data_IF_321952901755
#
_entry.id   IF_321952901755
#
_cell.length_a   1.000
_cell.length_b   1.000
_cell.length_c   1.000
_cell.angle_alpha   90.00
_cell.angle_beta   90.00
_cell.angle_gamma   90.00
#
_symmetry.space_group_name_H-M   'P 1'
#
loop_
_entity.id
_entity.type
_entity.pdbx_description
1 polymer ?
#
# COMPACT_ATOMS: atom_id res chain seq x y z
N UNK A 1 -22.14 2.31 -1.37
CA UNK A 1 -20.85 2.93 -1.77
C UNK A 1 -21.04 4.29 -2.02
N UNK A 2 -19.77 5.31 -2.14
CA UNK A 2 -20.12 6.54 -2.66
C UNK A 2 -18.67 6.62 -3.39
N UNK A 3 -19.03 7.31 -4.94
CA UNK A 3 -17.55 7.32 -5.74
C UNK A 3 -17.47 8.95 -5.81
N UNK A 4 -16.04 9.03 -5.56
CA UNK A 4 -15.54 10.92 -5.16
C UNK A 4 -14.72 11.20 -6.28
N UNK A 5 -14.41 11.71 -7.01
CA UNK A 5 -13.71 12.03 -8.01
C UNK A 5 -13.01 13.28 -7.27
N UNK A 6 -12.09 12.92 -7.22
CA UNK A 6 -10.72 13.75 -6.75
C UNK A 6 -10.19 14.73 -7.04
N UNK A 7 -10.60 15.10 -8.35
CA UNK A 7 -10.05 16.06 -9.03
C UNK A 7 -11.13 17.10 -9.07
N UNK A 8 -12.33 17.08 -8.31
CA UNK A 8 -13.02 18.33 -8.14
C UNK A 8 -13.60 18.72 -6.34
N UNK A 9 -13.58 19.57 -5.89
CA UNK A 9 -13.61 19.87 -4.80
C UNK A 9 -12.23 20.12 -3.97
N UNK A 10 -12.09 20.40 -3.07
CA UNK A 10 -10.96 20.11 -2.15
C UNK A 10 -10.02 19.11 -1.92
N UNK A 11 -8.89 18.73 -1.92
CA UNK A 11 -8.01 17.61 -1.29
C UNK A 11 -8.62 17.38 0.04
N UNK A 12 -8.54 18.41 1.01
CA UNK A 12 -8.74 18.65 2.22
C UNK A 12 -9.91 17.60 2.70
N UNK A 13 -10.92 18.02 1.83
CA UNK A 13 -12.77 17.30 2.30
C UNK A 13 -12.12 15.86 2.11
N UNK A 14 -11.20 15.54 0.44
CA UNK A 14 -11.65 13.86 0.38
C UNK A 14 -10.21 13.07 1.21
N UNK A 15 -9.67 14.02 1.49
CA UNK A 15 -8.42 13.37 2.81
C UNK A 15 -9.56 13.19 3.91
N UNK A 16 -10.39 14.00 4.79
CA UNK A 16 -11.07 13.74 6.14
C UNK A 16 -12.00 12.54 5.76
N UNK A 17 -12.68 12.77 4.77
CA UNK A 17 -13.12 11.40 4.22
C UNK A 17 -13.07 10.14 4.20
N UNK A 18 -11.84 9.54 3.67
CA UNK A 18 -10.81 8.79 3.78
C UNK A 18 -10.62 8.36 4.78
N UNK A 19 -10.15 8.98 5.82
CA UNK A 19 -9.73 8.95 6.85
C UNK A 19 -10.77 8.36 7.80
N UNK A 20 -12.24 8.78 7.79
CA UNK A 20 -12.90 8.59 8.60
C UNK A 20 -13.43 7.51 8.28
N UNK A 21 -13.48 6.60 7.18
CA UNK A 21 -13.93 5.40 6.28
C UNK A 21 -12.77 4.47 6.85
N UNK A 22 -11.56 4.53 6.40
CA UNK A 22 -10.58 4.32 7.32
C UNK A 22 -10.28 3.30 9.05
N UNK A 23 -10.89 4.79 9.26
CA UNK A 23 -10.88 4.35 11.02
C UNK A 23 -12.81 3.52 11.47
N UNK A 24 -13.34 3.97 10.40
CA UNK A 24 -14.95 3.56 10.68
C UNK A 24 -14.04 1.67 10.24
N UNK A 25 -13.28 1.18 9.73
CA UNK A 25 -13.06 -0.40 9.67
C UNK A 25 -13.03 -0.62 8.27
N UNK A 26 -13.34 0.71 7.00
CA UNK A 26 -13.55 0.10 5.96
C UNK A 26 -12.79 0.23 4.76
N UNK A 27 -12.43 -1.28 3.50
CA UNK A 27 -11.69 -0.96 2.88
C UNK A 27 -12.51 0.15 1.82
N UNK A 28 -11.40 1.14 1.19
CA UNK A 28 -11.45 1.95 0.66
C UNK A 28 -10.56 1.41 -0.95
N UNK A 29 -11.18 2.28 -2.08
CA UNK A 29 -10.17 2.43 -3.20
C UNK A 29 -9.92 3.83 -3.29
N UNK A 30 -8.09 3.46 -4.13
CA UNK A 30 -7.79 4.84 -3.92
C UNK A 30 -6.60 4.81 -5.54
N UNK A 31 -6.40 6.00 -6.03
CA UNK A 31 -5.63 5.94 -7.06
C UNK A 31 -4.23 6.02 -6.51
N UNK A 32 -3.13 5.01 -6.98
CA UNK A 32 -2.06 5.43 -6.90
C UNK A 32 -1.07 5.70 -8.19
N UNK A 33 0.05 5.63 -8.61
CA UNK A 33 0.86 6.34 -9.45
C UNK A 33 0.06 6.13 -10.64
N UNK A 34 -0.09 4.75 -11.05
CA UNK A 34 -0.40 4.02 -12.05
C UNK A 34 -1.47 2.81 -11.79
N UNK A 35 -2.33 3.02 -11.07
CA UNK A 35 -3.40 1.81 -11.09
C UNK A 35 -4.28 2.32 -9.35
N UNK A 36 -5.80 1.71 -9.76
CA UNK A 36 -6.36 1.71 -8.63
C UNK A 36 -5.89 0.74 -7.30
N UNK A 37 -5.91 0.51 -6.27
CA UNK A 37 -5.53 0.37 -5.06
C UNK A 37 -6.74 0.24 -3.68
N UNK A 38 -6.75 -0.95 -3.16
CA UNK A 38 -7.56 -1.41 -2.19
C UNK A 38 -6.60 -0.41 -1.49
N UNK A 39 -6.93 -0.06 -0.01
CA UNK A 39 -7.00 0.58 0.98
C UNK A 39 -7.19 0.07 2.24
N UNK A 40 -7.24 0.03 3.35
CA UNK A 40 -7.29 -0.22 4.76
C UNK A 40 -6.25 0.17 5.95
N UNK A 41 -6.43 0.44 7.29
CA UNK A 41 -5.70 -0.24 8.28
C UNK A 41 -5.09 -1.23 8.37
N UNK A 42 -3.42 -1.25 8.57
CA UNK A 42 -3.07 -2.31 8.57
C UNK A 42 -3.25 -2.94 9.66
N UNK A 43 -3.56 -2.40 10.61
CA UNK A 43 -3.79 -2.62 12.11
C UNK A 43 -5.48 -3.23 12.53
N UNK A 44 -6.27 -3.42 11.91
CA UNK A 44 -7.83 -3.74 11.66
C UNK A 44 -7.78 -5.15 10.35
N UNK A 45 -7.62 -6.48 11.53
CA UNK A 45 -7.11 -7.93 10.71
C UNK A 45 -8.65 -7.90 10.22
N UNK A 46 -9.89 -7.55 10.31
CA UNK A 46 -11.32 -7.75 9.35
C UNK A 46 -10.94 -6.88 8.19
N UNK A 47 -10.56 -5.74 8.67
CA UNK A 47 -10.61 -4.51 7.20
C UNK A 47 -9.48 -5.59 6.01
N UNK A 48 -8.54 -5.88 6.86
CA UNK A 48 -7.21 -6.92 5.61
C UNK A 48 -8.11 -7.72 5.07
N UNK A 49 -8.67 -8.80 6.11
CA UNK A 49 -9.29 -10.13 5.45
C UNK A 49 -10.31 -9.61 4.23
N UNK A 50 -11.33 -8.59 4.55
CA UNK A 50 -11.83 -7.95 3.50
C UNK A 50 -11.51 -7.67 2.32
N UNK A 51 -10.54 -6.86 2.03
CA UNK A 51 -9.52 -6.65 1.37
C UNK A 51 -9.01 -7.77 0.06
N UNK A 52 -8.60 -9.31 1.05
CA UNK A 52 -8.13 -10.44 0.65
C UNK A 52 -9.25 -10.60 -0.04
N UNK A 53 -10.69 -10.76 0.07
CA UNK A 53 -11.71 -11.03 -0.12
C UNK A 53 -12.24 -10.45 -0.92
N UNK A 54 -11.95 -9.39 -1.24
CA UNK A 54 -12.52 -8.38 -2.46
C UNK A 54 -11.18 -8.22 -4.25
N UNK A 55 -10.22 -8.85 -3.46
CA UNK A 55 -8.88 -8.86 -4.24
C UNK A 55 -8.87 -10.94 -5.21
N UNK A 56 -9.97 -11.33 -4.26
CA UNK A 56 -9.70 -12.45 -4.41
C UNK A 56 -8.26 -14.14 -4.32
N UNK A 57 -7.75 -13.18 -3.39
CA UNK A 57 -6.21 -13.58 -3.13
C UNK A 57 -6.72 -14.89 -2.26
N UNK A 58 -5.50 -16.12 -2.51
CA UNK A 58 -5.39 -17.09 -1.77
C UNK A 58 -4.87 -16.80 -0.61
N UNK A 59 -5.41 -17.74 0.53
CA UNK A 59 -4.74 -17.89 1.93
C UNK A 59 -3.46 -17.80 1.49
N UNK A 60 -2.87 -16.99 2.57
CA UNK A 60 -0.87 -17.14 2.72
C UNK A 60 -0.50 -15.92 1.74
N UNK A 61 -1.54 -15.21 1.17
CA UNK A 61 -0.93 -13.69 0.00
C UNK A 61 -0.78 -12.75 1.24
N UNK A 62 0.23 -12.21 1.86
CA UNK A 62 0.30 -11.40 2.54
C UNK A 62 -0.06 -9.70 1.99
N UNK A 63 -0.35 -8.74 2.52
CA UNK A 63 -0.76 -7.50 2.14
C UNK A 63 0.63 -6.59 1.98
N UNK A 64 0.71 -5.98 1.27
CA UNK A 64 1.76 -5.28 0.98
C UNK A 64 1.20 -3.62 1.89
N UNK A 65 2.31 -2.99 2.99
CA UNK A 65 2.13 -1.90 3.59
C UNK A 65 2.75 -0.29 2.89
N UNK A 66 1.44 0.39 2.83
CA UNK A 66 1.94 1.57 2.85
C UNK A 66 2.42 2.34 4.12
N UNK A 67 3.53 2.81 4.28
CA UNK A 67 4.29 4.19 5.33
C UNK A 67 4.08 5.39 5.29
N UNK A 68 4.32 6.37 5.64
CA UNK A 68 4.28 7.46 5.28
C UNK A 68 5.97 8.21 5.09
N UNK A 69 6.52 7.41 5.88
CA UNK A 69 8.29 8.23 5.52
C UNK A 69 8.93 7.09 6.28
N UNK A 70 10.27 7.12 6.15
CA UNK A 70 11.46 6.40 6.48
C UNK A 70 11.58 6.21 8.17
N UNK A 71 10.98 7.27 8.66
CA UNK A 71 10.86 7.05 10.52
C UNK A 71 9.90 6.09 10.73
N UNK A 72 8.52 5.97 10.45
CA UNK A 72 7.74 4.87 10.19
C UNK A 72 7.95 3.73 10.13
N UNK A 73 8.92 3.76 8.55
CA UNK A 73 9.01 1.95 8.02
C UNK A 73 10.00 1.66 9.41
N UNK A 74 10.72 2.52 10.25
CA UNK A 74 12.22 2.20 10.74
C UNK A 74 11.00 1.60 12.38
N UNK A 75 10.23 2.60 12.57
CA UNK A 75 9.02 1.97 13.43
C UNK A 75 8.52 0.63 13.97
N UNK A 76 8.28 0.26 12.44
CA UNK A 76 7.15 -1.32 12.13
C UNK A 76 8.37 -2.21 11.87
N UNK A 77 9.47 -2.06 11.80
CA UNK A 77 10.57 -3.18 11.65
C UNK A 77 11.66 -3.14 12.40
N UNK A 78 12.54 -4.22 12.63
CA UNK A 78 13.48 -4.49 13.28
C UNK A 78 14.62 -4.49 12.27
N UNK A 79 15.69 -4.39 12.82
CA UNK A 79 17.42 -4.47 12.30
C UNK A 79 17.35 -4.27 11.13
N UNK A 80 16.90 -2.92 11.06
CA UNK A 80 17.13 -1.55 10.09
C UNK A 80 18.79 -1.16 10.55
N UNK A 81 19.96 -1.42 9.18
CA UNK A 81 21.14 -0.82 8.95
C UNK A 81 21.07 0.54 8.45
N UNK A 82 22.19 0.75 8.56
CA UNK A 82 22.34 2.22 7.94
C UNK A 82 22.20 2.30 6.48
N UNK A 83 22.47 1.13 5.60
CA UNK A 83 22.78 0.91 4.25
C UNK A 83 20.71 0.96 3.72
N UNK A 84 20.45 0.56 4.64
CA UNK A 84 19.26 0.08 4.25
C UNK A 84 18.02 1.03 4.36
N UNK A 85 18.27 1.97 5.25
CA UNK A 85 17.89 3.16 5.29
C UNK A 85 18.52 4.32 4.32
N UNK A 86 19.55 4.13 4.71
CA UNK A 86 20.49 4.87 3.04
C UNK A 86 19.77 4.52 1.86
N UNK A 87 18.97 3.64 1.21
CA UNK A 87 18.28 3.35 -0.24
C UNK A 87 17.18 3.85 0.23
N UNK A 88 16.39 3.35 1.05
CA UNK A 88 15.08 3.50 1.36
C UNK A 88 14.91 5.52 1.60
N UNK A 89 16.02 6.03 1.53
CA UNK A 89 15.91 7.99 2.09
C UNK A 89 16.17 8.31 0.06
N UNK A 90 17.09 7.14 -0.55
CA UNK A 90 17.33 7.19 -1.73
C UNK A 90 16.07 7.33 -3.06
N UNK A 91 15.26 6.14 -2.78
CA UNK A 91 14.78 6.03 -3.58
C UNK A 91 13.08 6.16 -3.36
N UNK A 92 12.77 6.48 -1.92
CA UNK A 92 11.56 7.04 -1.72
C UNK A 92 11.36 8.26 -1.03
N UNK A 93 10.00 8.79 -1.91
CA UNK A 93 8.62 8.16 -2.11
C UNK A 93 9.05 7.98 -3.84
N UNK A 94 8.23 6.84 -3.76
CA UNK A 94 8.10 6.46 -5.20
C UNK A 94 7.85 4.51 -5.31
N UNK A 95 8.31 4.20 -6.62
CA UNK A 95 7.76 2.69 -6.95
C UNK A 95 8.73 1.82 -6.86
N UNK A 96 9.34 1.99 -5.44
CA UNK A 96 10.24 0.62 -4.94
C UNK A 96 9.82 0.34 -3.43
N UNK A 97 9.63 -1.02 -3.58
CA UNK A 97 8.71 -1.64 -2.19
C UNK A 97 10.10 -2.71 -1.78
N UNK A 98 10.39 -2.19 -0.08
CA UNK A 98 11.32 -2.91 0.79
C UNK A 98 10.73 -3.74 1.10
N UNK A 99 10.91 -5.57 0.90
CA UNK A 99 10.93 -6.49 2.08
C UNK A 99 11.41 -6.33 3.10
N UNK A 100 11.63 -6.02 4.35
CA UNK A 100 11.92 -5.83 5.60
C UNK A 100 11.68 -6.88 6.99
N UNK A 101 12.30 -7.32 7.84
CA UNK A 101 11.98 -7.86 8.86
C UNK A 101 10.85 -6.51 9.66
N UNK A 102 9.50 -7.35 9.98
CA UNK A 102 8.44 -6.61 10.93
C UNK A 102 9.03 -6.44 12.41
N UNK A 103 8.74 -5.63 13.16
CA UNK A 103 9.09 -5.46 14.96
C UNK A 103 8.45 -6.57 15.38
N UNK A 104 9.02 -7.38 16.33
CA UNK A 104 8.12 -8.34 17.01
C UNK A 104 7.13 -7.65 17.70
N UNK A 105 6.77 -6.76 17.72
CA UNK A 105 5.67 -6.08 18.59
C UNK A 105 4.73 -5.70 17.89
N UNK A 106 4.63 -6.09 16.79
CA UNK A 106 3.72 -5.65 15.77
C UNK A 106 2.48 -6.89 16.00
N UNK A 107 1.35 -7.12 15.90
CA UNK A 107 0.28 -8.13 15.75
C UNK A 107 -0.83 -8.35 14.91
N UNK A 108 -0.08 -7.86 13.35
CA UNK A 108 -0.90 -7.40 12.53
C UNK A 108 -0.92 -9.31 11.58
N UNK A 109 -2.08 -9.05 11.51
CA UNK A 109 -2.47 -10.47 10.08
C UNK A 109 -2.66 -9.62 9.07
N UNK A 110 -1.52 -9.47 8.04
CA UNK A 110 -1.72 -9.40 6.91
C UNK A 110 -1.89 -10.16 5.47
N UNK A 111 -2.94 -11.30 6.13
CA UNK A 111 -3.01 -12.60 5.40
C UNK A 111 -2.71 -13.88 5.22
N UNK A 112 -1.76 -13.63 6.02
CA UNK A 112 -0.83 -15.07 6.63
C UNK A 112 -1.53 -15.44 8.02
N UNK A 113 -2.11 -15.74 8.68
CA UNK A 113 -2.70 -15.95 9.65
C UNK A 113 -1.66 -15.68 10.83
N UNK A 114 -0.98 -14.27 10.83
CA UNK A 114 -0.32 -13.84 11.82
C UNK A 114 0.80 -14.30 11.52
N UNK A 115 1.73 -15.41 10.49
CA UNK A 115 3.09 -15.60 10.41
C UNK A 115 4.08 -14.55 9.42
N UNK A 116 3.74 -13.33 10.39
CA UNK A 116 4.68 -12.23 9.24
C UNK A 116 6.06 -12.35 9.61
N UNK A 117 6.51 -12.93 8.85
CA UNK A 117 8.24 -13.29 8.97
C UNK A 117 8.83 -12.31 8.24
N UNK A 118 8.29 -11.85 7.04
CA UNK A 118 8.52 -10.37 5.98
C UNK A 118 7.92 -9.51 6.14
N UNK A 119 7.76 -7.97 5.53
CA UNK A 119 6.97 -7.27 4.99
C UNK A 119 6.94 -6.52 4.11
N UNK A 120 6.47 -6.38 3.03
CA UNK A 120 6.67 -5.37 2.11
C UNK A 120 6.27 -4.35 2.50
N UNK A 121 6.86 -2.88 2.33
CA UNK A 121 6.55 -1.63 2.67
C UNK A 121 6.77 -0.55 1.61
N UNK A 122 6.58 0.38 1.54
CA UNK A 122 6.70 1.05 0.73
C UNK A 122 6.12 2.88 0.70
N UNK A 123 6.74 3.99 1.11
CA UNK A 123 6.73 5.22 1.00
C UNK A 123 5.72 5.35 -0.91
N UNK A 124 4.32 5.64 -1.13
CA UNK A 124 3.59 6.41 -2.39
C UNK A 124 4.14 7.58 -2.52
N UNK A 125 4.68 7.76 -4.09
CA UNK A 125 4.48 9.02 -4.54
C UNK A 125 3.09 9.78 -4.62
N UNK A 126 2.18 9.18 -4.95
CA UNK A 126 0.58 9.81 -4.98
C UNK A 126 0.63 10.52 -3.86
N UNK A 127 0.09 11.79 -4.31
CA UNK A 127 -0.17 13.00 -3.38
C UNK A 127 -1.47 12.58 -2.46
N UNK A 128 -2.63 12.11 -3.07
CA UNK A 128 -3.48 11.96 -1.89
C UNK A 128 -3.06 10.86 -1.21
N UNK A 129 -2.77 9.66 -1.57
CA UNK A 129 -2.50 8.61 -0.47
C UNK A 129 -1.55 9.64 0.39
N UNK A 130 -0.32 9.88 -0.02
CA UNK A 130 0.46 10.43 0.86
C UNK A 130 -0.25 11.57 1.92
N UNK A 131 -1.32 12.05 1.45
CA UNK A 131 -2.04 12.86 2.34
C UNK A 131 -2.72 12.17 2.83
N UNK A 132 -3.43 11.17 3.26
CA UNK A 132 -4.10 9.95 4.09
C UNK A 132 -3.18 9.68 4.90
N UNK A 133 -2.02 9.13 4.69
CA UNK A 133 -0.69 8.45 5.44
C UNK A 133 0.12 9.45 6.67
N UNK A 134 -0.29 10.77 6.05
CA UNK A 134 -0.20 12.08 7.20
C UNK A 134 -0.73 12.14 8.04
N UNK A 135 -2.24 11.42 8.15
CA UNK A 135 -3.24 11.35 9.22
C UNK A 135 -3.57 10.34 9.70
N UNK A 136 -2.96 8.93 9.69
CA UNK A 136 -3.33 7.77 9.76
C UNK A 136 -1.85 7.05 9.72
N UNK A 137 -2.02 5.72 10.97
CA UNK A 137 -0.89 5.25 10.91
C UNK A 137 -0.60 4.26 9.70
N UNK A 138 0.00 3.30 9.30
CA UNK A 138 0.45 2.20 8.05
C UNK A 138 -1.02 2.04 7.69
N UNK A 139 -0.98 1.52 6.72
CA UNK A 139 -2.40 1.49 6.21
C UNK A 139 -1.74 -0.13 4.85
N UNK A 140 -2.64 -0.81 5.14
CA UNK A 140 -2.59 -2.16 3.69
C UNK A 140 -3.05 -2.00 2.66
N UNK A 141 -2.57 -2.54 1.80
CA UNK A 141 -2.94 -2.06 0.49
C UNK A 141 -2.73 -3.45 -0.65
N UNK A 142 -3.83 -3.52 -1.71
CA UNK A 142 -3.47 -4.18 -2.44
C UNK A 142 -4.11 -4.14 -3.84
N UNK A 143 -4.20 -4.53 -5.23
CA UNK A 143 -4.49 -3.94 -6.60
C UNK A 143 -6.02 -4.36 -6.57
N UNK A 144 -6.52 -3.78 -7.08
CA UNK A 144 -7.88 -3.73 -7.29
C UNK A 144 -8.57 -5.07 -8.53
N UNK A 145 -7.62 -4.83 -9.03
CA UNK A 145 -7.20 -6.37 -10.11
C UNK A 145 -7.87 -7.93 -9.42
N UNK A 146 -7.72 -8.79 -9.93
CA UNK A 146 -7.65 -9.74 -9.46
C UNK A 146 -6.22 -10.18 -9.11
N UNK A 147 -5.98 -11.42 -8.61
CA UNK A 147 -4.71 -12.07 -8.72
C UNK A 147 -4.22 -12.71 -10.11
N UNK A 148 -3.38 -12.33 -10.60
CA UNK A 148 -3.12 -12.33 -11.69
C UNK A 148 -3.62 -11.84 -13.11
N UNK A 149 -4.60 -11.06 -13.01
CA UNK A 149 -4.66 -9.44 -14.23
C UNK A 149 -4.21 -8.26 -14.12
N UNK A 150 -4.52 -8.14 -15.03
CA UNK A 150 -3.47 -6.91 -15.12
C UNK A 150 -4.30 -5.98 -14.57
N UNK A 151 -2.89 -4.75 -14.21
CA UNK A 151 -3.68 -3.56 -13.06
C UNK A 151 -4.72 -3.01 -13.64
N UNK A 152 -5.97 -2.94 -13.25
CA UNK A 152 -6.80 -1.57 -13.39
C UNK A 152 -6.01 -0.25 -13.37
N UNK A 153 -6.55 0.18 -14.61
CA UNK A 153 -6.14 1.87 -14.88
C UNK A 153 -7.31 2.94 -14.68
N UNK A 154 -8.19 2.71 -15.34
CA UNK A 154 -9.41 3.29 -15.78
C UNK A 154 -10.41 2.89 -14.54
N UNK A 155 -10.92 4.32 -13.73
CA UNK A 155 -12.09 4.08 -12.96
C UNK A 155 -13.33 3.31 -13.15
N UNK A 156 -13.67 3.42 -14.27
CA UNK A 156 -14.75 2.96 -14.30
C UNK A 156 -14.69 1.14 -14.57
N UNK A 157 -13.46 0.24 -14.71
CA UNK A 157 -12.99 -0.97 -14.63
C UNK A 157 -13.22 -1.11 -12.94
N UNK A 158 -13.60 -0.26 -12.14
CA UNK A 158 -12.92 -0.79 -10.61
C UNK A 158 -13.99 -1.43 -10.33
N UNK A 159 -13.78 -2.92 -9.81
CA UNK A 159 -14.98 -3.17 -9.25
C UNK A 159 -15.31 -2.44 -7.51
N UNK A 160 -16.45 -2.14 -7.76
CA UNK A 160 -17.15 -1.61 -6.78
C UNK A 160 -18.29 -2.37 -5.23
N UNK A 161 -18.09 -3.59 -5.45
CA UNK A 161 -18.99 -4.01 -4.49
C UNK A 161 -18.14 -4.53 -3.18
N UNK A 162 -18.93 -4.24 -2.33
CA UNK A 162 -18.10 -4.29 -0.44
C UNK A 162 -17.43 -2.93 -0.32
N UNK A 163 -17.24 -1.96 -1.21
CA UNK A 163 -16.40 -0.37 -1.03
C UNK A 163 -17.30 0.03 -0.53
N UNK A 164 -17.07 0.87 0.76
CA UNK A 164 -17.57 2.08 1.40
C UNK A 164 -17.35 3.88 0.57
N UNK A 165 -16.10 3.69 0.07
CA UNK A 165 -15.84 4.58 -0.85
C UNK A 165 -15.03 4.49 -1.50
N UNK A 166 -14.97 4.58 -3.36
CA UNK A 166 -14.23 5.03 -4.04
C UNK A 166 -13.64 6.34 -4.52
N UNK A 167 -12.43 6.75 -4.17
CA UNK A 167 -12.09 7.53 -5.22
C UNK A 167 -11.23 7.62 -6.10
N UNK A 168 -11.77 8.68 -6.81
CA UNK A 168 -11.82 8.49 -8.93
C UNK A 168 -10.57 9.62 -8.91
N UNK A 169 -9.83 8.63 -10.23
CA UNK A 169 -9.30 10.01 -10.66
C UNK A 169 -9.18 9.76 -12.52
N UNK A 170 -10.51 8.91 -12.36
CA UNK A 170 -10.28 9.25 -14.09
C UNK A 170 -9.36 8.12 -14.51
N UNK A 171 -9.10 8.49 -15.26
CA UNK A 171 -7.76 7.65 -16.16
C UNK A 171 -6.44 7.01 -15.74
N UNK A 172 -5.63 6.79 -14.90
CA UNK A 172 -4.06 6.64 -14.76
C UNK A 172 -3.36 6.56 -15.69
N UNK A 173 -2.16 6.91 -15.56
CA UNK A 173 -1.01 6.38 -16.82
C UNK A 173 -0.97 4.94 -16.62
N UNK A 174 -0.67 4.43 -17.19
CA UNK A 174 0.13 2.75 -17.13
C UNK A 174 1.65 2.97 -17.18
N UNK A 175 2.08 2.18 -16.59
CA UNK A 175 3.23 2.01 -16.16
C UNK A 175 3.48 0.29 -15.17
N UNK A 176 4.71 0.39 -15.10
CA UNK A 176 5.25 -1.38 -14.17
C UNK A 176 4.86 -0.69 -12.89
N UNK A 177 4.86 -2.24 -12.20
CA UNK A 177 4.61 -2.20 -10.99
C UNK A 177 5.80 -1.94 -10.36
N UNK A 178 5.59 -1.40 -8.72
CA UNK A 178 6.75 -1.21 -8.15
C UNK A 178 8.40 -2.31 -8.28
N UNK A 179 9.40 -2.00 -7.96
CA UNK A 179 10.36 -2.72 -8.18
C UNK A 179 10.33 -3.25 -6.54
N UNK A 180 10.89 -4.31 -6.15
CA UNK A 180 10.74 -5.27 -5.06
C UNK A 180 12.03 -5.78 -4.92
N UNK A 181 12.71 -5.20 -3.54
CA UNK A 181 13.88 -5.02 -3.18
C UNK A 181 14.02 -6.29 -1.63
N UNK A 182 14.34 -7.36 -1.44
CA UNK A 182 14.83 -7.75 -0.34
C UNK A 182 15.59 -6.91 0.79
N UNK A 183 15.49 -7.49 2.06
CA UNK A 183 16.98 -6.34 2.76
C UNK A 183 17.12 -7.15 4.27
N UNK A 184 18.10 -7.27 4.31
CA UNK A 184 18.64 -8.41 5.42
C UNK A 184 19.46 -8.14 5.77
N UNK A 185 19.79 -7.36 7.23
CA UNK A 185 21.62 -7.21 7.07
C UNK A 185 22.35 -6.52 6.29
N UNK A 186 21.73 -5.56 5.95
CA UNK A 186 22.22 -4.51 5.12
C UNK A 186 22.74 -5.30 3.26
N UNK A 187 22.13 -6.57 3.03
CA UNK A 187 22.13 -7.47 2.05
C UNK A 187 20.74 -6.81 1.12
N UNK A 188 21.23 -6.74 -0.26
CA UNK A 188 19.93 -6.32 -0.43
C UNK A 188 19.79 -7.31 -2.19
N UNK A 189 18.90 -7.94 -2.12
CA UNK A 189 18.28 -8.43 -3.82
C UNK A 189 17.00 -8.16 -4.18
N UNK A 190 17.19 -7.99 -5.40
CA UNK A 190 15.94 -7.77 -6.16
C UNK A 190 15.21 -8.98 -6.37
N UNK A 191 13.91 -8.78 -6.01
CA UNK A 191 12.89 -9.58 -5.73
C UNK A 191 12.23 -9.95 -7.33
N UNK A 192 11.89 -8.96 -7.61
CA UNK A 192 10.69 -8.52 -8.96
C UNK A 192 11.59 -6.81 -9.74
N UNK A 193 12.12 -7.29 -10.57
CA UNK A 193 12.14 -6.20 -11.50
C UNK A 193 10.75 -5.51 -11.66
N UNK A 194 11.19 -3.85 -12.04
CA UNK A 194 9.64 -2.97 -11.75
C UNK A 194 9.77 -1.50 -12.48
N UNK A 195 9.23 -0.61 -12.17
CA UNK A 195 9.09 0.77 -12.34
C UNK A 195 10.49 1.45 -12.15
N UNK A 196 11.62 0.76 -11.19
CA UNK A 196 12.66 1.47 -11.00
C UNK A 196 14.20 0.47 -11.10
N UNK A 197 14.67 1.24 -11.74
CA UNK A 197 16.31 0.35 -11.62
C UNK A 197 17.00 0.63 -10.57
N UNK A 198 16.79 -0.50 -10.00
CA UNK A 198 18.23 -0.56 -8.36
C UNK A 198 18.93 -0.85 -8.57
N UNK A 199 19.45 0.28 -7.60
CA UNK A 199 21.58 0.20 -7.59
C UNK A 199 22.17 0.80 -6.45
N UNK A 200 22.75 -0.22 -5.52
CA UNK A 200 22.91 0.15 -4.08
C UNK A 200 24.42 1.02 -4.27
#
# INVERSE_FOLDING_TARGET
MTVVDIKKGQLGRHVTRAVKAINDGYVIVVPLENAYAYLCDAFNHDAVRAMHVLRGSDNGIKAQVLVRDVKMAEGISRNMDGRTLAAMKKYWPGKITFQVLPSALLTWDLGDNNEVDEVAIRVPSATFVKAILAKTGPLAIASVAKVGESAITVSTEVPTDGIEVFFSNGKLRKGLPSTVVRTVAGVHSVLRDGAVDFKV
#
